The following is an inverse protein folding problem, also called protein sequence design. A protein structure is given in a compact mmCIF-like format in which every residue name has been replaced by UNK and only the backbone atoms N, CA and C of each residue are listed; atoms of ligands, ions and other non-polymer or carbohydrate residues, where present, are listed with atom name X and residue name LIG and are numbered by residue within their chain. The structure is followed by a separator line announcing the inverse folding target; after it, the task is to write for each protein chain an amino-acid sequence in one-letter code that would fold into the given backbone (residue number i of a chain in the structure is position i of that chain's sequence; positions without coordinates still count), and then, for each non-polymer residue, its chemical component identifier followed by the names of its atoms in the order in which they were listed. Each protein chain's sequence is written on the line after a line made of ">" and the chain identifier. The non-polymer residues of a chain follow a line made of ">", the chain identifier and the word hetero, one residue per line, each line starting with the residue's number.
data_IF_118166169066
#
_entry.id   IF_118166169066
#
_cell.length_a   1.000
_cell.length_b   1.000
_cell.length_c   1.000
_cell.angle_alpha   90.00
_cell.angle_beta   90.00
_cell.angle_gamma   90.00
#
_symmetry.space_group_name_H-M   'P 1'
#
loop_
_entity.id
_entity.type
_entity.pdbx_description
1 polymer ?
#
# COMPACT_ATOMS: atom_id res chain seq x y z
N UNK A 1 15.16 1.02 6.89
CA UNK A 1 15.36 -0.41 7.65
C UNK A 1 13.58 -0.44 8.23
N UNK A 2 12.81 -0.98 8.07
CA UNK A 2 11.19 -1.18 8.38
C UNK A 2 11.27 -2.06 9.72
N UNK A 3 10.83 -1.30 11.02
CA UNK A 3 10.88 -1.56 12.67
C UNK A 3 10.19 -2.66 12.21
N UNK A 4 8.98 -3.37 11.80
CA UNK A 4 8.38 -4.68 12.20
C UNK A 4 8.58 -5.47 11.15
N UNK A 5 9.32 -6.48 11.59
CA UNK A 5 8.69 -7.76 10.11
C UNK A 5 7.61 -8.00 9.28
N UNK A 6 6.79 -7.26 9.43
CA UNK A 6 5.51 -7.46 8.73
C UNK A 6 5.54 -6.10 7.88
N UNK A 7 4.86 -6.45 6.89
CA UNK A 7 4.93 -4.99 5.63
C UNK A 7 3.65 -5.53 4.40
N UNK A 8 3.05 -4.48 4.82
CA UNK A 8 2.18 -4.06 3.11
C UNK A 8 2.77 -3.26 2.05
N UNK A 9 2.95 -3.82 0.88
CA UNK A 9 3.27 -3.01 -0.27
C UNK A 9 1.87 -3.22 -0.92
N UNK A 10 1.67 -1.36 -1.51
CA UNK A 10 0.88 -1.53 -1.92
C UNK A 10 1.65 -0.83 -3.57
N UNK A 11 0.84 -1.34 -4.85
CA UNK A 11 1.12 -0.89 -6.33
C UNK A 11 -0.37 -0.27 -6.86
N UNK A 12 -0.22 0.89 -7.26
CA UNK A 12 -1.41 1.98 -7.85
C UNK A 12 -1.42 2.16 -9.13
N UNK A 13 -2.04 1.86 -9.85
CA UNK A 13 -2.22 2.04 -11.17
C UNK A 13 -3.00 3.44 -11.57
N UNK A 14 -2.91 3.78 -12.69
CA UNK A 14 -3.05 5.47 -12.94
C UNK A 14 -4.19 5.51 -12.58
N UNK A 15 -4.94 4.64 -12.56
CA UNK A 15 -6.36 4.96 -12.78
C UNK A 15 -6.98 4.96 -11.43
N UNK A 16 -5.93 4.65 -10.08
CA UNK A 16 -6.50 4.75 -8.86
C UNK A 16 -6.89 6.43 -8.26
N UNK A 17 -7.86 6.20 -7.61
CA UNK A 17 -8.11 7.68 -6.61
C UNK A 17 -7.07 8.16 -6.18
N UNK A 18 -6.24 9.36 -6.25
CA UNK A 18 -5.63 9.71 -6.08
C UNK A 18 -5.42 9.91 -3.97
N UNK A 19 -6.72 9.52 -3.67
CA UNK A 19 -6.63 9.58 -2.40
C UNK A 19 -6.69 7.89 -1.81
N UNK A 20 -6.69 6.82 -2.20
CA UNK A 20 -6.49 5.32 -2.15
C UNK A 20 -5.66 4.99 -1.49
N UNK A 21 -4.36 5.71 -1.39
CA UNK A 21 -2.73 5.47 -0.95
C UNK A 21 -3.27 5.58 0.66
N UNK A 22 -3.59 6.76 0.65
CA UNK A 22 -3.52 7.67 1.93
C UNK A 22 -4.97 6.78 3.15
N UNK A 23 -5.81 6.67 1.99
CA UNK A 23 -6.94 5.98 2.85
C UNK A 23 -6.33 4.24 3.33
N UNK A 24 -5.83 3.53 2.45
CA UNK A 24 -5.48 2.07 2.75
C UNK A 24 -4.12 2.08 3.85
N UNK A 25 -3.24 3.02 3.95
CA UNK A 25 -2.27 3.63 4.95
C UNK A 25 -3.09 4.01 6.72
N UNK A 26 -3.85 4.91 6.47
CA UNK A 26 -4.40 4.81 7.66
C UNK A 26 -5.66 3.38 7.78
N UNK A 27 -6.41 3.09 7.19
CA UNK A 27 -6.60 1.91 7.50
C UNK A 27 -5.88 0.40 7.80
N UNK A 28 -4.50 0.07 7.30
CA UNK A 28 -3.36 -0.59 8.28
C UNK A 28 -2.88 -0.11 9.22
N UNK A 29 -2.90 1.12 10.03
CA UNK A 29 -2.22 1.60 10.83
C UNK A 29 -3.12 1.76 11.83
N UNK A 30 -4.66 1.70 11.71
CA UNK A 30 -5.43 2.05 12.47
C UNK A 30 -5.67 0.13 12.92
N UNK A 31 -5.51 -0.45 12.64
CA UNK A 31 -5.46 -2.51 13.11
C UNK A 31 -4.38 -2.85 12.69
N UNK A 32 -3.52 -2.77 12.66
CA UNK A 32 -1.66 -3.56 12.49
C UNK A 32 -0.40 -2.07 13.00
N UNK A 33 -0.68 -2.07 14.23
CA UNK A 33 0.04 -1.05 14.88
C UNK A 33 1.44 -1.30 14.52
N UNK A 34 2.14 -2.26 14.35
CA UNK A 34 3.91 -2.71 13.70
C UNK A 34 3.82 -3.23 12.40
N UNK A 35 2.61 -2.87 11.62
CA UNK A 35 2.81 -2.88 10.08
C UNK A 35 3.59 -1.81 9.30
N UNK A 36 4.67 -1.74 8.55
CA UNK A 36 4.74 -0.94 7.64
C UNK A 36 4.51 -0.73 6.55
N UNK A 37 3.51 0.11 5.95
CA UNK A 37 2.94 0.18 4.59
C UNK A 37 3.90 1.58 3.62
N UNK A 38 4.02 0.59 2.28
CA UNK A 38 5.04 0.91 1.48
C UNK A 38 4.23 1.15 -0.04
N UNK A 39 4.23 2.35 -0.46
CA UNK A 39 3.24 2.59 -1.76
C UNK A 39 4.06 2.84 -3.20
N UNK A 40 3.86 2.00 -4.05
CA UNK A 40 4.52 2.23 -5.49
C UNK A 40 3.58 2.93 -6.48
N UNK A 41 4.05 3.76 -7.54
CA UNK A 41 3.35 3.90 -8.93
C UNK A 41 3.32 2.54 -9.59
N UNK A 42 2.16 2.14 -10.15
CA UNK A 42 2.53 0.90 -11.23
C UNK A 42 2.02 2.00 -12.82
N UNK A 43 2.73 1.10 -13.15
CA UNK A 43 2.89 1.49 -14.68
C UNK A 43 1.74 1.42 -15.20
N UNK A 44 1.71 1.55 -17.37
CA UNK A 44 0.82 2.04 -17.90
C UNK A 44 0.45 0.19 -18.29
N UNK A 45 -0.70 -0.18 -18.01
CA UNK A 45 -1.53 -1.16 -18.06
C UNK A 45 -1.68 -2.22 -16.67
N UNK A 46 -0.48 -1.55 -15.33
CA UNK A 46 -0.78 -2.28 -13.99
C UNK A 46 -2.70 -2.49 -13.88
N UNK A 47 -2.74 -3.54 -13.06
CA UNK A 47 -3.61 -3.74 -12.30
C UNK A 47 -4.43 -2.54 -11.36
N UNK A 48 -5.66 -2.13 -11.14
CA UNK A 48 -5.65 -0.99 -10.28
C UNK A 48 -4.93 -1.06 -8.85
N UNK A 49 -4.84 -1.68 -8.26
CA UNK A 49 -4.45 -2.05 -7.25
C UNK A 49 -3.67 -3.47 -6.72
N UNK A 50 -2.48 -3.98 -6.48
CA UNK A 50 -1.65 -4.51 -6.19
C UNK A 50 -1.54 -4.55 -4.61
N UNK A 51 -1.72 -5.72 -3.83
CA UNK A 51 -1.00 -5.90 -2.55
C UNK A 51 -0.37 -6.92 -2.24
N UNK A 52 0.71 -6.80 -2.09
CA UNK A 52 1.61 -7.93 -1.10
C UNK A 52 1.92 -7.58 0.44
N UNK A 53 2.01 -9.02 0.63
CA UNK A 53 1.67 -8.78 2.38
C UNK A 53 3.01 -9.79 2.72
N UNK A 54 3.44 -9.60 3.90
CA UNK A 54 4.73 -10.47 4.05
C UNK A 54 4.88 -10.61 5.77
#
# INVERSE_FOLDING_TARGET
>A
LAAGGEMVTLVLGEDCPGTLADELEQHVRAHHLAVDTVVYAGGRDAALLLVGVE
#
